data_IF_796178072790
#
_entry.id   IF_796178072790
#
_cell.length_a   1.000
_cell.length_b   1.000
_cell.length_c   1.000
_cell.angle_alpha   90.00
_cell.angle_beta   90.00
_cell.angle_gamma   90.00
#
_symmetry.space_group_name_H-M   'P 1'
#
loop_
_entity.id
_entity.type
_entity.pdbx_description
1 polymer ?
#
# COMPACT_ATOMS: atom_id res chain seq x y z
N UNK A 1 2.15 -19.73 18.77
CA UNK A 1 0.68 -20.30 18.11
C UNK A 1 1.60 -21.41 17.20
N UNK A 2 0.73 -22.34 17.15
CA UNK A 2 0.85 -23.59 16.15
C UNK A 2 0.54 -23.10 14.58
N UNK A 3 0.46 -23.67 13.56
CA UNK A 3 0.48 -23.41 12.51
C UNK A 3 -1.03 -23.82 11.91
N UNK A 4 -2.14 -23.38 11.73
CA UNK A 4 -3.37 -23.94 11.10
C UNK A 4 -3.44 -24.94 10.00
N UNK A 5 -4.44 -25.72 10.18
CA UNK A 5 -4.33 -26.58 8.95
C UNK A 5 -4.30 -26.03 7.15
N UNK A 6 -5.31 -24.27 7.48
CA UNK A 6 -4.76 -23.90 6.08
C UNK A 6 -3.29 -23.04 5.80
N UNK A 7 -2.78 -22.44 7.07
CA UNK A 7 -1.08 -21.92 6.90
C UNK A 7 -0.41 -23.17 6.36
N UNK A 8 -0.41 -24.53 6.74
CA UNK A 8 0.17 -25.40 6.51
C UNK A 8 -0.31 -26.11 4.64
N UNK A 9 -1.30 -26.11 4.39
CA UNK A 9 -1.30 -26.08 3.04
C UNK A 9 -1.07 -25.05 1.96
N UNK A 10 -0.68 -23.34 2.78
CA UNK A 10 -0.56 -22.83 1.90
C UNK A 10 0.79 -22.99 2.08
N UNK A 11 1.66 -22.96 2.88
CA UNK A 11 3.12 -23.23 3.25
C UNK A 11 3.60 -24.97 1.84
N UNK A 12 2.79 -25.80 2.30
CA UNK A 12 2.99 -27.20 0.92
C UNK A 12 2.35 -26.24 -0.41
N UNK A 13 1.86 -25.85 -1.06
CA UNK A 13 1.44 -24.81 -2.10
C UNK A 13 2.48 -24.63 -2.78
N UNK A 14 2.85 -22.84 -1.33
CA UNK A 14 4.20 -22.26 -1.95
C UNK A 14 5.66 -22.86 -2.52
N UNK A 15 5.98 -23.77 -1.67
CA UNK A 15 7.05 -24.80 -1.41
C UNK A 15 7.10 -25.68 -3.23
N UNK A 16 5.76 -25.78 -3.05
CA UNK A 16 5.48 -26.94 -4.39
C UNK A 16 5.88 -25.86 -6.01
N UNK A 17 5.02 -24.77 -5.64
CA UNK A 17 5.37 -23.68 -6.77
C UNK A 17 6.84 -23.10 -7.19
N UNK A 18 7.63 -23.28 -6.07
CA UNK A 18 9.10 -22.93 -5.70
C UNK A 18 9.55 -23.54 -6.67
N UNK A 19 9.67 -25.20 -6.19
CA UNK A 19 10.53 -26.25 -6.68
C UNK A 19 9.82 -26.40 -8.10
N UNK A 20 8.76 -26.35 -8.78
CA UNK A 20 8.48 -26.01 -10.25
C UNK A 20 9.01 -25.27 -10.81
N UNK A 21 9.23 -23.79 -10.31
CA UNK A 21 9.68 -22.52 -10.54
C UNK A 21 11.71 -23.17 -10.99
N UNK A 22 11.90 -23.87 -9.62
CA UNK A 22 13.54 -23.65 -9.79
C UNK A 22 13.61 -25.17 -10.70
N UNK A 23 13.03 -26.12 -10.45
CA UNK A 23 13.28 -27.69 -11.93
C UNK A 23 13.43 -26.92 -13.40
N UNK A 24 12.09 -26.08 -13.59
CA UNK A 24 12.41 -25.83 -15.29
C UNK A 24 13.32 -24.51 -15.08
N UNK A 25 13.78 -23.40 -14.50
CA UNK A 25 14.24 -22.62 -14.87
C UNK A 25 15.52 -22.22 -13.84
N UNK A 26 15.88 -23.23 -13.09
CA UNK A 26 17.00 -23.49 -12.19
C UNK A 26 16.78 -22.17 -11.01
N UNK A 27 17.96 -21.99 -9.93
CA UNK A 27 17.74 -21.57 -9.06
C UNK A 27 17.72 -19.63 -8.61
N UNK A 28 18.28 -19.40 -10.35
CA UNK A 28 18.25 -17.82 -10.53
C UNK A 28 17.31 -17.49 -10.52
N UNK A 29 15.86 -18.02 -11.23
CA UNK A 29 14.45 -17.70 -11.32
C UNK A 29 13.91 -17.32 -10.06
N UNK A 30 14.36 -18.42 -8.76
CA UNK A 30 13.87 -17.57 -7.27
C UNK A 30 14.47 -16.53 -6.90
N UNK A 31 15.91 -16.48 -6.94
CA UNK A 31 16.63 -15.35 -6.28
C UNK A 31 16.09 -14.05 -7.34
N UNK A 32 16.12 -14.35 -8.88
CA UNK A 32 15.08 -13.28 -9.21
C UNK A 32 13.86 -12.66 -8.67
N UNK A 33 12.73 -13.71 -8.64
CA UNK A 33 12.04 -13.46 -7.94
C UNK A 33 11.79 -12.64 -6.21
N UNK A 34 12.91 -13.32 -5.58
CA UNK A 34 12.56 -12.51 -4.75
C UNK A 34 13.50 -11.29 -4.22
N UNK A 35 14.54 -11.13 -5.16
CA UNK A 35 15.22 -9.34 -5.60
C UNK A 35 14.24 -8.98 -6.13
N UNK A 36 13.24 -9.19 -6.86
CA UNK A 36 12.01 -8.70 -7.69
C UNK A 36 10.97 -8.08 -6.56
N UNK A 37 10.66 -8.80 -5.73
CA UNK A 37 9.59 -8.54 -4.19
C UNK A 37 10.67 -7.66 -3.63
N UNK A 38 11.70 -7.53 -3.70
CA UNK A 38 12.55 -7.02 -2.17
C UNK A 38 12.64 -5.57 -3.17
N UNK A 39 12.67 -5.04 -4.14
CA UNK A 39 12.84 -4.00 -4.90
C UNK A 39 11.13 -3.67 -5.87
N UNK A 40 10.70 -4.28 -5.63
CA UNK A 40 9.42 -3.86 -6.15
C UNK A 40 8.48 -3.41 -4.96
N UNK A 41 8.55 -4.14 -3.64
CA UNK A 41 7.68 -3.33 -2.27
C UNK A 41 8.45 -3.01 -1.54
N UNK A 42 9.90 -2.85 -1.92
CA UNK A 42 10.87 -2.05 -0.99
C UNK A 42 10.90 -0.32 -1.34
N UNK A 43 12.36 -0.49 -1.71
CA UNK A 43 12.57 0.98 -2.45
C UNK A 43 11.96 1.41 -4.06
N UNK A 44 11.06 0.68 -4.64
CA UNK A 44 10.63 1.33 -5.54
C UNK A 44 9.73 2.91 -5.44
N UNK A 45 10.49 3.55 -6.09
CA UNK A 45 9.51 4.80 -6.06
C UNK A 45 7.89 4.46 -5.52
N UNK A 46 7.33 4.05 -6.69
CA UNK A 46 5.77 3.65 -6.43
C UNK A 46 5.69 2.78 -4.85
N UNK A 47 6.53 2.01 -4.62
CA UNK A 47 6.09 1.01 -3.13
C UNK A 47 5.75 2.11 -2.45
N UNK A 48 6.15 3.24 -2.18
CA UNK A 48 5.83 4.54 -1.11
C UNK A 48 4.31 5.12 -1.00
N UNK A 49 3.14 4.47 -2.13
CA UNK A 49 1.92 4.40 -2.10
C UNK A 49 1.51 3.55 -1.15
N UNK A 50 1.68 2.23 -0.80
CA UNK A 50 1.67 1.70 0.27
C UNK A 50 2.01 2.28 1.29
N UNK A 51 3.18 2.91 1.87
CA UNK A 51 3.20 3.91 3.10
C UNK A 51 2.20 4.99 3.56
N UNK A 52 2.05 5.67 1.99
CA UNK A 52 1.28 6.54 2.06
C UNK A 52 -0.24 6.58 2.91
N UNK A 53 -0.97 5.26 2.38
CA UNK A 53 -1.90 4.42 2.58
C UNK A 53 -2.07 4.06 3.94
N UNK A 54 -0.92 3.99 4.30
CA UNK A 54 -1.24 2.79 5.65
C UNK A 54 -0.50 3.31 7.25
N UNK A 55 0.03 4.47 6.61
CA UNK A 55 0.78 5.33 7.99
C UNK A 55 0.42 6.66 7.98
N UNK A 56 0.76 6.82 9.32
CA UNK A 56 -0.03 8.18 10.27
C UNK A 56 1.46 9.35 9.89
N UNK A 57 1.03 10.29 8.72
CA UNK A 57 2.12 11.42 8.93
C UNK A 57 1.43 12.69 9.23
N UNK A 58 0.41 12.87 9.61
CA UNK A 58 -0.27 13.82 10.03
C UNK A 58 -1.13 13.33 11.20
N UNK A 59 -0.88 13.58 12.04
CA UNK A 59 -2.11 12.91 13.52
C UNK A 59 -3.60 13.30 13.34
N UNK A 60 -4.34 12.20 13.23
CA UNK A 60 -5.41 12.02 13.08
C UNK A 60 -6.00 11.54 11.52
N UNK A 61 -4.69 11.47 10.32
CA UNK A 61 -5.01 11.43 8.97
C UNK A 61 -5.06 9.75 9.06
N UNK A 62 -5.25 9.05 8.49
CA UNK A 62 -5.17 7.32 8.70
C UNK A 62 -4.99 6.91 7.41
N UNK A 63 -5.23 7.39 6.33
CA UNK A 63 -4.65 7.40 4.92
C UNK A 63 -4.58 8.99 3.62
N UNK A 64 -3.78 8.83 2.88
CA UNK A 64 -3.40 10.20 2.17
C UNK A 64 -3.79 9.80 0.60
N UNK A 65 -4.47 10.51 -0.21
CA UNK A 65 -4.03 10.58 -1.08
C UNK A 65 -2.80 10.98 -1.85
N UNK A 66 -2.61 10.76 -3.23
CA UNK A 66 -1.35 10.95 -4.02
C UNK A 66 -2.01 11.87 -5.44
N UNK A 67 -1.37 13.27 -5.69
CA UNK A 67 -1.50 14.14 -6.45
C UNK A 67 -0.63 14.56 -7.27
N UNK A 68 0.78 13.61 -7.91
CA UNK A 68 1.84 13.84 -8.50
C UNK A 68 1.71 12.84 -9.73
N UNK A 69 2.80 13.26 -10.30
CA UNK A 69 2.93 12.41 -11.60
C UNK A 69 2.44 11.03 -11.66
N UNK A 70 3.42 10.27 -10.75
CA UNK A 70 3.12 8.81 -10.73
C UNK A 70 2.14 8.45 -10.86
N UNK A 71 0.52 9.27 -10.78
CA UNK A 71 -0.54 8.87 -11.51
C UNK A 71 -0.91 8.67 -12.38
N UNK A 72 0.19 9.28 -13.91
CA UNK A 72 -0.01 9.02 -15.18
C UNK A 72 0.48 7.73 -15.15
N UNK A 73 1.58 6.79 -14.31
CA UNK A 73 2.15 5.61 -14.71
C UNK A 73 1.14 4.84 -13.90
N UNK A 74 0.58 4.74 -12.91
CA UNK A 74 -0.35 4.25 -11.64
C UNK A 74 -1.45 4.46 -12.49
N UNK A 75 -2.30 4.67 -13.40
CA UNK A 75 -3.10 5.37 -13.92
C UNK A 75 -4.15 5.16 -12.98
N UNK A 76 -4.22 6.70 -11.96
CA UNK A 76 -4.57 7.11 -11.10
C UNK A 76 -4.44 6.44 -9.47
N UNK A 77 -4.10 5.33 -9.47
CA UNK A 77 -3.96 4.82 -7.94
C UNK A 77 -3.91 5.91 -6.91
N UNK A 78 -3.53 7.26 -7.38
CA UNK A 78 -3.16 7.90 -6.29
C UNK A 78 -4.44 8.55 -5.67
N UNK A 79 -5.45 8.71 -6.17
CA UNK A 79 -6.53 8.83 -6.14
C UNK A 79 -7.34 8.17 -4.29
N UNK A 80 -6.46 7.78 -3.85
CA UNK A 80 -6.79 6.82 -2.36
C UNK A 80 -8.32 7.03 -2.12
N UNK A 81 -8.24 8.23 -1.56
CA UNK A 81 -9.63 8.42 -0.71
C UNK A 81 -10.81 8.66 -1.41
N UNK A 82 -10.28 9.01 -2.54
CA UNK A 82 -11.77 9.06 -3.47
C UNK A 82 -11.90 7.53 -3.79
N UNK A 83 -11.10 6.83 -3.99
CA UNK A 83 -11.45 4.96 -4.39
C UNK A 83 -11.95 4.57 -3.04
N UNK A 84 -11.77 5.03 -1.58
CA UNK A 84 -12.13 4.37 -0.31
C UNK A 84 -13.48 4.77 -0.27
N UNK A 85 -13.79 6.06 -0.75
CA UNK A 85 -15.44 6.41 -0.85
C UNK A 85 -16.21 6.00 -1.71
N UNK A 86 -15.67 5.66 -3.32
CA UNK A 86 -16.24 5.30 -4.78
C UNK A 86 -15.52 4.31 -4.92
N UNK A 87 -15.19 2.89 -4.36
CA UNK A 87 -14.54 1.82 -4.88
C UNK A 87 -15.06 1.18 -6.31
N UNK A 88 -16.26 1.39 -6.74
CA UNK A 88 -16.87 0.93 -8.02
C UNK A 88 -16.89 2.23 -9.34
N UNK A 89 -15.97 3.43 -8.98
CA UNK A 89 -15.79 3.97 -10.04
C UNK A 89 -14.57 3.91 -10.25
N UNK A 90 -14.26 3.61 -11.94
CA UNK A 90 -12.88 3.20 -12.81
C UNK A 90 -11.81 4.36 -12.06
N UNK A 91 -10.46 3.87 -11.83
CA UNK A 91 -9.64 4.48 -11.58
C UNK A 91 -9.58 6.24 -12.67
N UNK A 92 -9.70 6.44 -13.96
CA UNK A 92 -9.48 6.79 -14.97
C UNK A 92 -10.84 8.02 -14.61
N UNK A 93 -11.99 8.24 -13.79
CA UNK A 93 -12.17 8.80 -13.50
C UNK A 93 -12.76 9.30 -11.93
N UNK A 94 -12.22 8.80 -10.81
CA UNK A 94 -11.56 9.55 -9.95
C UNK A 94 -11.07 10.84 -9.67
N UNK A 95 -9.98 11.24 -10.87
CA UNK A 95 -10.00 12.63 -10.76
C UNK A 95 -11.27 13.82 -11.17
N UNK A 96 -12.50 13.22 -11.43
CA UNK A 96 -13.32 13.93 -11.69
C UNK A 96 -14.19 13.46 -10.12
N UNK A 97 -14.49 12.49 -9.38
CA UNK A 97 -14.61 12.66 -7.96
C UNK A 97 -14.27 13.99 -7.08
N UNK A 98 -12.85 14.19 -7.41
CA UNK A 98 -12.35 14.87 -6.37
C UNK A 98 -12.71 16.35 -7.05
N UNK A 99 -13.36 16.48 -8.40
CA UNK A 99 -13.58 17.98 -9.16
C UNK A 99 -15.18 17.93 -8.74
N UNK A 100 -15.36 17.45 -8.49
CA UNK A 100 -17.59 17.52 -8.05
C UNK A 100 -17.54 17.62 -6.86
N UNK A 101 -16.72 17.37 -6.20
CA UNK A 101 -17.34 17.35 -4.53
C UNK A 101 -15.63 17.44 -3.47
N UNK A 102 -15.03 18.79 -4.39
CA UNK A 102 -14.11 19.80 -3.49
C UNK A 102 -14.13 19.89 -1.82
N UNK A 103 -15.49 20.29 -1.77
CA UNK A 103 -15.54 20.25 -0.42
C UNK A 103 -15.29 18.71 0.56
N UNK A 104 -14.98 17.79 0.02
CA UNK A 104 -14.51 16.85 0.75
C UNK A 104 -13.32 16.43 0.81
N UNK A 105 -12.47 16.92 -0.43
CA UNK A 105 -11.10 16.55 -0.78
C UNK A 105 -10.51 17.49 -0.46
N UNK A 106 -9.93 18.87 -0.78
CA UNK A 106 -9.15 19.97 -0.65
C UNK A 106 -8.47 20.27 0.16
N UNK A 107 -9.31 19.98 1.52
CA UNK A 107 -8.71 20.11 3.06
C UNK A 107 -7.73 19.10 3.48
N UNK A 108 -8.09 18.07 3.11
CA UNK A 108 -7.06 16.82 3.64
C UNK A 108 -5.53 16.83 2.92
N UNK A 109 -5.04 16.81 3.97
CA UNK A 109 -3.44 16.38 3.61
C UNK A 109 -3.39 15.65 2.62
N UNK A 110 -2.71 15.49 1.91
CA UNK A 110 -2.19 14.76 0.49
C UNK A 110 -0.49 14.58 0.24
N UNK A 111 -0.10 13.99 -0.33
CA UNK A 111 1.59 13.55 -0.96
C UNK A 111 1.26 14.25 -2.31
N UNK A 112 2.42 14.22 -2.87
CA UNK A 112 3.13 14.92 -3.97
C UNK A 112 4.35 13.65 -5.10
N UNK A 113 4.93 13.56 -3.56
CA UNK A 113 6.13 12.60 -4.22
C UNK A 113 6.17 11.20 -3.39
N UNK A 114 5.79 10.32 -4.06
CA UNK A 114 5.77 8.76 -3.02
C UNK A 114 7.35 8.59 -2.88
N UNK A 115 8.00 9.03 -3.06
CA UNK A 115 9.69 8.83 -3.06
C UNK A 115 9.94 9.53 -1.87
N UNK A 116 9.25 11.14 -1.85
CA UNK A 116 9.27 11.74 -0.30
C UNK A 116 9.12 10.79 0.71
N UNK A 117 8.07 10.28 0.13
CA UNK A 117 7.36 9.37 1.55
C UNK A 117 8.12 8.19 2.01
N UNK A 118 8.42 7.61 0.65
CA UNK A 118 9.88 6.94 1.50
C UNK A 118 10.69 7.21 2.30
N UNK A 119 11.26 8.59 1.69
CA UNK A 119 12.24 9.02 2.29
C UNK A 119 12.06 9.95 4.17
N UNK A 120 10.60 10.19 4.23
CA UNK A 120 10.41 10.83 5.05
C UNK A 120 10.13 9.40 6.00
N UNK A 121 9.16 8.31 6.04
CA UNK A 121 9.49 6.93 7.04
C UNK A 121 10.85 6.53 6.89
N UNK A 122 11.42 6.74 6.31
CA UNK A 122 13.14 5.89 6.95
C UNK A 122 13.78 7.06 7.59
N UNK A 123 13.99 8.81 7.60
CA UNK A 123 14.66 9.40 7.92
C UNK A 123 13.90 10.10 8.88
N UNK A 124 12.56 10.61 9.13
CA UNK A 124 12.00 11.18 10.06
C UNK A 124 11.50 9.97 11.18
N UNK A 125 11.93 10.06 12.32
CA UNK A 125 11.48 9.60 13.63
C UNK A 125 9.70 9.68 14.29
N UNK A 126 9.28 10.74 13.60
CA UNK A 126 7.86 10.66 14.08
C UNK A 126 6.67 10.07 13.42
N UNK A 127 7.89 8.78 11.92
CA UNK A 127 6.93 8.05 10.94
C UNK A 127 7.63 7.10 11.14
N UNK A 128 6.92 6.05 11.45
CA UNK A 128 7.27 4.52 11.86
C UNK A 128 6.35 3.49 11.66
N UNK A 129 6.69 2.38 11.96
CA UNK A 129 5.60 1.38 11.63
C UNK A 129 4.74 1.14 12.58
N UNK A 130 5.00 2.20 14.12
CA UNK A 130 3.75 2.25 14.64
C UNK A 130 3.01 3.78 14.62
N UNK A 131 3.41 4.16 13.70
CA UNK A 131 2.69 5.79 13.63
C UNK A 131 1.16 5.33 12.66
N UNK A 132 0.33 4.75 13.62
CA UNK A 132 -0.89 3.96 13.11
C UNK A 132 -2.24 4.67 14.15
N UNK A 133 -3.40 4.75 14.38
CA UNK A 133 -4.39 5.13 14.29
C UNK A 133 -4.75 3.21 14.52
N UNK A 134 -4.99 3.44 16.13
CA UNK A 134 -5.84 2.11 16.77
C UNK A 134 -7.46 2.76 17.04
N UNK A 135 -8.31 2.33 16.71
CA UNK A 135 -9.69 2.21 16.95
C UNK A 135 -10.02 1.43 18.83
N UNK A 136 -10.41 2.12 19.86
CA UNK A 136 -10.97 1.43 20.83
C UNK A 136 -11.53 0.41 20.64
N UNK A 137 -11.60 -1.03 20.47
CA UNK A 137 -12.46 -1.63 20.78
C UNK A 137 -13.80 -1.50 21.34
N UNK A 138 -15.02 -0.85 20.91
CA UNK A 138 -15.97 -0.67 21.47
C UNK A 138 -16.43 -1.91 22.17
N UNK A 139 -16.39 -1.86 23.36
CA UNK A 139 -16.79 -3.22 24.24
C UNK A 139 -18.94 -3.24 23.85
N UNK A 140 -19.28 -4.25 23.32
CA UNK A 140 -20.54 -4.10 22.89
C UNK A 140 -21.07 -3.86 24.23
N UNK A 141 -21.41 -2.92 24.73
CA UNK A 141 -22.68 -2.32 26.55
C UNK A 141 -24.14 -3.20 25.75
N UNK A 142 -24.10 -4.70 26.41
CA UNK A 142 -25.32 -5.26 26.23
C UNK A 142 -27.05 -4.64 27.02
#
# INVERSE_FOLDING_TARGET
MAPQGLEILNMVVQFSADYVVVHFWGVKSLVFMLASTILGAGLHPMAGHFIAEHYMFEKGCETYSYYGPGNYLTFNVGYHNEHHDFPSIPGSRLPLVKQIAPEFYDHLPYHTSWTKVIWDFITDPRICPFARIKRPNLKKTE
#
